data_IF_605751493816
#
_entry.id   IF_605751493816
#
_cell.length_a   1.000
_cell.length_b   1.000
_cell.length_c   1.000
_cell.angle_alpha   90.00
_cell.angle_beta   90.00
_cell.angle_gamma   90.00
#
_symmetry.space_group_name_H-M   'P 1'
#
loop_
_entity.id
_entity.type
_entity.pdbx_description
1 polymer ?
#
# COMPACT_ATOMS: atom_id res chain seq x y z
N UNK A 1 -32.13 -2.35 -21.16
CA UNK A 1 -31.19 -1.25 -20.80
C UNK A 1 -30.51 -1.85 -19.45
N UNK A 2 -29.30 -2.81 -19.62
CA UNK A 2 -28.26 -3.18 -18.47
C UNK A 2 -27.17 -3.70 -19.47
N UNK A 3 -26.02 -2.58 -19.74
CA UNK A 3 -24.83 -2.70 -20.32
C UNK A 3 -24.08 -3.39 -19.30
N UNK A 4 -23.61 -4.67 -18.94
CA UNK A 4 -22.29 -5.20 -18.56
C UNK A 4 -21.00 -5.25 -19.03
N UNK A 5 -20.44 -4.38 -18.98
CA UNK A 5 -18.91 -4.01 -19.34
C UNK A 5 -17.91 -5.52 -19.22
N UNK A 6 -18.05 -6.20 -19.93
CA UNK A 6 -16.62 -6.95 -19.88
C UNK A 6 -15.17 -6.32 -18.92
N UNK A 7 -15.34 -6.67 -18.07
CA UNK A 7 -13.78 -6.66 -18.06
C UNK A 7 -12.47 -8.22 -17.73
N UNK A 8 -11.63 -7.46 -18.74
CA UNK A 8 -10.37 -8.69 -18.93
C UNK A 8 -9.35 -8.64 -18.14
N UNK A 9 -9.65 -9.39 -16.79
CA UNK A 9 -8.33 -9.96 -16.57
C UNK A 9 -7.52 -10.82 -17.13
N UNK A 10 -6.20 -10.40 -18.36
CA UNK A 10 -5.84 -11.56 -18.79
C UNK A 10 -4.30 -12.01 -17.97
N UNK A 11 -4.97 -13.06 -17.32
CA UNK A 11 -4.06 -13.66 -16.36
C UNK A 11 -2.97 -14.64 -17.57
N UNK A 12 -1.92 -14.12 -17.76
CA UNK A 12 -0.78 -14.96 -18.02
C UNK A 12 -0.13 -15.87 -16.96
N UNK A 13 -0.68 -16.95 -16.45
CA UNK A 13 0.44 -17.99 -15.96
C UNK A 13 0.71 -19.26 -16.93
N UNK A 14 1.82 -18.79 -17.14
CA UNK A 14 2.73 -20.23 -17.99
C UNK A 14 3.73 -20.80 -16.77
N UNK A 15 3.00 -22.12 -16.91
CA UNK A 15 3.14 -23.22 -16.52
C UNK A 15 4.91 -23.93 -16.38
N UNK A 16 5.56 -24.24 -15.64
CA UNK A 16 6.68 -25.23 -15.00
C UNK A 16 6.72 -25.95 -13.72
N UNK A 17 6.12 -26.55 -13.12
CA UNK A 17 6.62 -27.85 -12.55
C UNK A 17 6.04 -27.79 -10.87
N UNK A 18 5.53 -28.66 -10.35
CA UNK A 18 5.12 -29.41 -9.55
C UNK A 18 4.07 -28.53 -8.07
N UNK A 19 3.44 -29.96 -7.17
CA UNK A 19 2.22 -29.81 -7.09
C UNK A 19 2.18 -29.30 -5.09
N UNK A 20 1.40 -28.14 -5.23
CA UNK A 20 0.52 -27.96 -3.58
C UNK A 20 -0.43 -26.92 -4.47
N UNK A 21 -1.60 -27.81 -3.87
CA UNK A 21 -3.26 -27.03 -3.98
C UNK A 21 -3.37 -26.55 -2.42
N UNK A 22 -3.02 -25.40 -2.86
CA UNK A 22 -3.02 -24.52 -1.82
C UNK A 22 -3.80 -23.46 -3.01
N UNK A 23 -5.22 -23.44 -3.21
CA UNK A 23 -6.34 -22.80 -3.57
C UNK A 23 -6.38 -21.31 -2.52
N UNK A 24 -6.24 -20.12 -2.89
CA UNK A 24 -6.31 -19.25 -2.50
C UNK A 24 -7.71 -18.54 -3.13
N UNK A 25 -8.26 -18.22 -2.10
CA UNK A 25 -9.74 -17.71 -1.98
C UNK A 25 -9.09 -16.21 -1.81
N UNK A 26 -9.33 -15.24 -2.87
CA UNK A 26 -10.02 -14.13 -2.86
C UNK A 26 -11.52 -13.85 -2.65
N UNK A 27 -11.82 -13.60 -1.39
CA UNK A 27 -12.87 -13.99 -0.88
C UNK A 27 -14.12 -12.95 -0.91
N UNK A 28 -13.99 -11.59 -0.94
CA UNK A 28 -14.17 -10.30 -1.47
C UNK A 28 -13.31 -9.06 -2.06
N UNK A 29 -13.40 -8.88 -3.48
CA UNK A 29 -13.05 -7.74 -4.18
C UNK A 29 -14.08 -6.44 -4.12
N UNK A 30 -14.17 -5.89 -2.67
CA UNK A 30 -15.18 -4.44 -2.90
C UNK A 30 -14.47 -3.31 -3.68
N UNK A 31 -15.60 -3.40 -4.57
CA UNK A 31 -15.06 -1.96 -5.74
C UNK A 31 -15.53 -0.96 -5.11
N UNK A 32 -13.93 -0.44 -5.48
CA UNK A 32 -14.27 1.27 -4.76
C UNK A 32 -15.27 2.01 -5.57
N UNK A 33 -16.70 2.30 -4.87
CA UNK A 33 -17.08 3.42 -5.15
C UNK A 33 -16.17 4.39 -4.48
N UNK A 34 -16.58 6.26 -5.28
CA UNK A 34 -15.95 7.02 -4.45
C UNK A 34 -16.40 7.11 -2.85
N UNK A 35 -15.47 7.18 -2.16
CA UNK A 35 -15.95 7.22 -0.67
C UNK A 35 -17.21 8.47 -0.38
N UNK A 36 -18.05 8.55 0.59
CA UNK A 36 -18.51 9.71 0.95
C UNK A 36 -17.68 10.62 1.55
N UNK A 37 -17.72 11.61 1.04
CA UNK A 37 -16.90 12.96 1.92
C UNK A 37 -15.39 12.83 1.33
N UNK A 38 -15.36 11.85 0.06
CA UNK A 38 -13.90 11.89 -0.05
C UNK A 38 -13.49 13.37 -1.26
N UNK A 39 -12.43 14.20 -1.01
CA UNK A 39 -11.87 15.29 -1.41
C UNK A 39 -11.81 14.48 -3.18
N UNK A 40 -11.74 15.47 -4.03
CA UNK A 40 -11.62 14.81 -5.39
C UNK A 40 -9.93 15.65 -5.92
N UNK A 41 -9.41 14.91 -6.11
CA UNK A 41 -8.01 15.72 -6.78
C UNK A 41 -8.03 15.22 -8.25
N UNK A 42 -7.99 15.63 -9.28
CA UNK A 42 -8.28 15.89 -10.50
C UNK A 42 -7.11 15.42 -11.79
N UNK A 43 -5.94 15.14 -10.72
CA UNK A 43 -4.57 15.00 -11.17
C UNK A 43 -4.30 13.30 -10.68
N UNK A 44 -4.50 12.20 -11.48
CA UNK A 44 -4.72 10.91 -10.58
C UNK A 44 -3.03 10.49 -10.28
N UNK A 45 -1.95 11.03 -11.47
CA UNK A 45 -0.43 10.78 -10.96
C UNK A 45 -0.07 11.53 -9.57
N UNK A 46 -0.90 12.97 -9.51
CA UNK A 46 -0.78 13.68 -8.51
C UNK A 46 -1.00 12.96 -7.33
N UNK A 47 -2.28 12.54 -7.45
CA UNK A 47 -2.72 11.25 -6.47
C UNK A 47 -1.81 9.91 -6.31
N UNK A 48 -0.97 9.50 -6.74
CA UNK A 48 -0.08 8.12 -6.64
C UNK A 48 0.83 8.18 -6.98
N UNK A 49 1.44 8.56 -7.43
CA UNK A 49 3.02 9.14 -7.30
C UNK A 49 3.70 10.10 -7.17
N UNK A 50 2.45 11.44 -6.65
CA UNK A 50 2.66 12.79 -6.01
C UNK A 50 3.94 12.54 -4.57
N UNK A 51 4.39 13.72 -4.11
CA UNK A 51 4.82 13.30 -2.64
C UNK A 51 3.75 13.76 -1.79
N UNK A 52 3.84 13.80 -0.66
CA UNK A 52 2.80 14.08 0.09
C UNK A 52 3.53 15.36 1.92
N UNK A 53 3.03 16.45 1.50
CA UNK A 53 3.37 16.97 2.41
C UNK A 53 2.84 17.83 3.44
N UNK A 54 3.01 17.83 4.54
CA UNK A 54 1.87 18.71 5.52
C UNK A 54 2.47 19.73 5.63
N UNK A 55 1.63 20.41 6.07
CA UNK A 55 2.08 22.17 5.88
C UNK A 55 0.87 22.88 7.18
N UNK A 56 1.35 22.60 8.09
CA UNK A 56 0.61 23.06 9.39
C UNK A 56 -0.77 22.01 9.58
N UNK A 57 -2.09 22.96 8.86
CA UNK A 57 -3.48 22.46 8.82
C UNK A 57 -3.35 21.57 7.21
N UNK A 58 -2.59 22.40 6.38
CA UNK A 58 -2.79 21.73 5.20
C UNK A 58 -1.80 20.63 4.41
N UNK A 59 -2.26 19.92 3.28
CA UNK A 59 -1.89 18.81 2.73
C UNK A 59 -1.32 19.53 1.48
N UNK A 60 -0.18 19.42 0.93
CA UNK A 60 0.25 19.64 -0.42
C UNK A 60 0.73 18.23 -0.97
N UNK A 61 0.28 18.14 -2.14
CA UNK A 61 0.73 17.21 -3.26
C UNK A 61 1.97 18.23 -3.81
N UNK A 62 2.55 17.41 -4.46
CA UNK A 62 3.42 17.97 -5.40
C UNK A 62 4.00 16.97 -6.04
N UNK A 63 4.35 17.17 -7.60
CA UNK A 63 5.14 16.28 -8.50
C UNK A 63 5.61 17.24 -9.46
N UNK A 64 6.58 16.85 -10.29
CA UNK A 64 7.49 17.48 -11.03
C UNK A 64 6.95 18.99 -10.75
N UNK A 65 6.09 19.70 -11.67
CA UNK A 65 6.02 21.26 -11.57
C UNK A 65 4.28 21.38 -11.12
N UNK A 66 4.08 20.41 -11.06
CA UNK A 66 2.00 20.60 -10.54
C UNK A 66 2.24 20.74 -8.59
N UNK A 67 1.78 21.55 -8.17
CA UNK A 67 1.24 21.76 -6.77
C UNK A 67 -0.07 21.66 -6.68
N UNK A 68 -0.94 20.83 -5.52
CA UNK A 68 -2.14 21.13 -5.32
C UNK A 68 -2.30 21.10 -3.57
N UNK A 69 -2.45 22.35 -3.08
CA UNK A 69 -3.05 22.52 -1.58
C UNK A 69 -3.96 22.21 -1.43
N UNK A 70 -4.60 21.52 -0.47
CA UNK A 70 -6.29 20.90 0.09
C UNK A 70 -5.98 21.38 1.68
N UNK A 71 -6.27 22.90 1.54
CA UNK A 71 -6.70 23.73 2.55
C UNK A 71 -7.20 23.30 3.86
N UNK A 72 -6.77 22.58 4.94
CA UNK A 72 -7.74 22.77 6.10
C UNK A 72 -7.61 20.73 6.03
N UNK A 73 -6.69 20.25 5.29
CA UNK A 73 -6.71 19.38 5.34
C UNK A 73 -6.54 18.08 6.32
N UNK A 74 -5.90 18.31 7.53
CA UNK A 74 -5.58 18.30 8.64
C UNK A 74 -6.61 18.67 9.95
N UNK A 75 -7.78 19.17 9.67
CA UNK A 75 -8.43 20.24 10.56
C UNK A 75 -9.24 18.83 11.06
N UNK A 76 -9.87 18.80 12.09
CA UNK A 76 -10.79 17.45 12.92
C UNK A 76 -9.77 16.13 12.69
N UNK A 77 -10.88 15.22 13.29
CA UNK A 77 -10.37 14.24 13.72
C UNK A 77 -10.36 12.97 12.67
N UNK A 78 -10.99 12.92 11.75
CA UNK A 78 -11.23 12.22 10.58
C UNK A 78 -10.82 12.91 9.30
N UNK A 79 -9.80 12.08 8.87
CA UNK A 79 -9.24 12.68 7.57
C UNK A 79 -10.14 12.18 6.07
N UNK A 80 -10.03 12.80 5.20
CA UNK A 80 -11.14 12.41 4.29
C UNK A 80 -10.31 11.42 3.27
N UNK A 81 -11.17 10.69 2.59
CA UNK A 81 -10.27 10.01 1.28
C UNK A 81 -9.81 11.24 0.27
N UNK A 82 -8.77 10.68 -0.51
CA UNK A 82 -8.67 11.54 -1.35
C UNK A 82 -9.09 10.57 -3.06
N UNK A 83 -9.36 11.29 -3.74
CA UNK A 83 -10.07 10.32 -4.78
C UNK A 83 -10.02 10.91 -6.40
N UNK A 84 -9.61 10.39 -7.47
CA UNK A 84 -9.18 10.34 -8.67
C UNK A 84 -10.93 10.35 -9.06
N UNK A 85 -11.12 11.35 -10.07
CA UNK A 85 -12.79 11.27 -10.86
C UNK A 85 -12.55 10.15 -11.07
N UNK A 86 -12.09 9.37 -11.41
CA UNK A 86 -12.31 7.58 -12.22
C UNK A 86 -12.88 6.68 -10.88
N UNK A 87 -12.32 6.95 -9.53
CA UNK A 87 -13.34 6.02 -8.17
C UNK A 87 -12.13 5.84 -7.73
N UNK A 88 -10.81 5.56 -8.40
CA UNK A 88 -9.43 5.16 -7.21
C UNK A 88 -9.01 6.04 -6.42
N UNK A 89 -9.44 5.72 -5.42
CA UNK A 89 -8.85 6.28 -4.05
C UNK A 89 -7.37 5.55 -2.99
N UNK A 90 -7.42 6.91 -2.12
CA UNK A 90 -6.52 6.75 -0.86
C UNK A 90 -7.17 6.63 0.12
N UNK A 91 -7.06 6.15 0.87
CA UNK A 91 -7.74 6.41 2.40
C UNK A 91 -7.60 7.52 3.30
N UNK A 92 -7.70 8.10 4.43
CA UNK A 92 -7.38 8.79 4.90
C UNK A 92 -6.10 8.55 6.02
N UNK A 93 -6.34 7.06 6.38
CA UNK A 93 -5.15 6.96 6.92
C UNK A 93 -4.00 6.82 6.14
N UNK A 94 -3.95 6.03 4.86
CA UNK A 94 -2.85 6.20 3.58
C UNK A 94 -2.59 7.47 3.77
N UNK A 95 -3.04 8.12 3.38
CA UNK A 95 -2.86 9.83 2.88
C UNK A 95 -2.33 10.63 4.58
N UNK A 96 -2.31 10.32 5.76
CA UNK A 96 -1.84 10.63 7.28
C UNK A 96 -0.56 9.94 7.03
N UNK A 97 -0.39 8.50 6.29
CA UNK A 97 1.20 7.82 6.92
C UNK A 97 1.90 8.57 5.49
N UNK A 98 1.71 8.93 3.75
CA UNK A 98 2.15 9.52 3.17
C UNK A 98 3.03 11.14 3.11
N UNK A 99 1.79 11.73 4.14
CA UNK A 99 2.49 12.82 4.39
C UNK A 99 3.54 13.25 5.18
N UNK A 100 4.21 12.07 5.80
CA UNK A 100 4.63 11.82 7.32
C UNK A 100 3.79 11.95 8.58
N UNK A 101 3.02 10.72 8.81
CA UNK A 101 2.60 10.69 10.25
C UNK A 101 3.98 11.53 11.24
N UNK A 102 3.54 12.61 11.96
CA UNK A 102 4.06 13.38 12.83
C UNK A 102 3.48 13.11 13.61
N UNK A 103 3.95 11.60 14.74
CA UNK A 103 3.14 11.21 16.26
C UNK A 103 4.41 12.19 16.79
N UNK A 104 3.18 13.58 17.25
CA UNK A 104 3.86 14.76 18.15
C UNK A 104 4.32 13.68 19.46
N UNK A 105 5.51 13.44 19.56
CA UNK A 105 6.45 13.33 20.94
C UNK A 105 5.38 14.00 22.07
N UNK A 106 4.27 13.35 22.78
CA UNK A 106 4.31 13.78 24.15
C UNK A 106 5.44 13.63 25.36
N UNK A 107 5.39 14.83 25.93
CA UNK A 107 6.71 15.30 26.34
C UNK A 107 7.24 13.66 27.61
N UNK A 108 6.59 12.65 27.08
CA UNK A 108 7.34 11.71 28.47
C UNK A 108 8.27 10.72 26.74
N UNK A 109 10.00 11.19 27.44
CA UNK A 109 10.75 10.84 26.59
C UNK A 109 10.90 9.43 26.29
N UNK A 110 9.86 8.75 25.84
CA UNK A 110 9.94 7.48 25.03
C UNK A 110 9.27 7.79 23.45
N UNK A 111 10.32 7.57 22.65
CA UNK A 111 10.49 6.94 21.52
C UNK A 111 9.40 5.82 21.40
N UNK A 112 8.25 5.98 20.88
CA UNK A 112 7.34 4.49 21.23
C UNK A 112 8.63 3.62 20.09
N UNK A 113 9.53 2.65 20.32
CA UNK A 113 10.32 2.13 19.73
C UNK A 113 9.57 1.31 18.65
N UNK A 114 9.70 1.96 17.54
CA UNK A 114 8.73 1.11 16.06
C UNK A 114 8.74 -0.06 16.33
N UNK A 115 7.29 -0.60 15.78
CA UNK A 115 7.17 -1.92 15.86
C UNK A 115 7.51 -2.34 14.96
N UNK A 116 8.63 -3.55 15.08
CA UNK A 116 9.28 -4.30 13.98
C UNK A 116 8.11 -5.13 13.23
N UNK A 117 7.95 -5.19 11.98
CA UNK A 117 6.84 -6.41 11.43
C UNK A 117 7.24 -7.07 10.48
N UNK A 118 8.71 -6.81 9.84
CA UNK A 118 9.17 -7.92 8.71
C UNK A 118 10.61 -7.19 8.29
N UNK A 119 11.50 -7.67 7.45
CA UNK A 119 12.70 -7.10 7.35
C UNK A 119 12.87 -7.34 5.77
N UNK A 120 13.68 -6.58 5.38
CA UNK A 120 14.23 -6.70 4.30
C UNK A 120 14.89 -8.31 4.09
N UNK A 121 14.33 -9.08 2.85
CA UNK A 121 15.14 -10.41 2.28
C UNK A 121 15.44 -10.47 1.06
N UNK A 122 14.87 -9.19 0.01
CA UNK A 122 15.83 -9.01 -1.29
C UNK A 122 16.17 -7.51 -1.75
N UNK A 123 17.16 -7.47 -2.06
CA UNK A 123 16.79 -5.74 -2.77
C UNK A 123 18.24 -5.67 -3.78
N UNK A 124 17.60 -5.69 -4.67
CA UNK A 124 18.13 -5.37 -6.12
C UNK A 124 17.78 -3.85 -6.60
N UNK A 125 18.95 -2.85 -6.78
CA UNK A 125 18.37 -1.35 -6.68
C UNK A 125 18.27 -0.36 -5.58
N UNK A 126 17.47 0.25 -5.19
CA UNK A 126 17.15 1.27 -4.13
C UNK A 126 16.24 0.72 -4.07
N UNK A 127 15.64 1.13 -2.28
CA UNK A 127 14.82 1.33 -1.44
C UNK A 127 14.62 1.93 -0.58
N UNK A 128 13.41 2.97 -0.15
CA UNK A 128 13.66 3.82 0.89
C UNK A 128 12.33 3.62 1.91
N UNK A 129 12.35 3.60 3.55
CA UNK A 129 11.36 3.57 4.00
C UNK A 129 11.32 5.17 4.84
N UNK A 130 9.85 5.57 4.13
CA UNK A 130 9.63 6.98 5.59
C UNK A 130 8.52 6.50 6.52
N UNK A 131 9.34 6.81 7.90
CA UNK A 131 9.38 6.06 9.30
C UNK A 131 9.13 7.89 9.92
N UNK A 132 8.14 7.98 10.06
CA UNK A 132 7.97 9.23 11.18
C UNK A 132 8.43 10.79 10.12
N UNK A 133 8.07 10.73 9.02
CA UNK A 133 8.54 11.65 8.54
C UNK A 133 9.74 12.14 7.46
N UNK A 134 10.44 10.73 8.10
CA UNK A 134 12.30 10.76 8.26
C UNK A 134 12.33 9.43 7.06
N UNK A 135 12.97 9.74 5.77
CA UNK A 135 13.33 8.83 4.71
C UNK A 135 14.58 7.86 5.41
N UNK A 136 14.35 6.56 5.55
CA UNK A 136 15.50 5.98 5.19
C UNK A 136 15.74 4.96 4.18
N UNK A 137 16.95 4.73 3.82
CA UNK A 137 17.53 3.86 3.13
C UNK A 137 17.34 2.31 3.77
N UNK A 138 17.17 1.96 2.55
CA UNK A 138 16.86 0.16 3.04
C UNK A 138 17.89 -0.86 2.44
N UNK A 139 18.58 -1.50 3.44
CA UNK A 139 19.40 -2.57 2.50
C UNK A 139 18.87 -3.65 3.10
N UNK A 140 19.68 -4.98 2.40
CA UNK A 140 18.85 -6.24 3.07
C UNK A 140 19.73 -6.78 4.51
N UNK A 141 18.12 -7.60 4.84
CA UNK A 141 18.23 -7.65 6.37
C UNK A 141 17.89 -6.60 7.32
N UNK A 142 17.75 -4.76 6.70
CA UNK A 142 17.29 -4.05 7.38
C UNK A 142 15.69 -4.41 7.97
N UNK A 143 15.14 -3.68 9.18
CA UNK A 143 13.81 -3.45 9.50
C UNK A 143 12.85 -3.07 8.82
N UNK A 144 11.62 -3.50 8.43
CA UNK A 144 10.38 -2.37 8.30
C UNK A 144 9.59 -2.68 9.33
N UNK A 145 9.06 -1.06 9.85
CA UNK A 145 8.11 -1.09 11.12
C UNK A 145 6.81 -0.88 10.90
N UNK A 146 5.45 -0.88 11.71
CA UNK A 146 4.21 -0.59 11.79
C UNK A 146 4.54 1.05 11.56
N UNK A 147 3.51 1.52 9.84
CA UNK A 147 3.40 2.64 10.05
C UNK A 147 4.41 2.96 8.60
N UNK A 148 5.65 2.35 8.43
CA UNK A 148 6.41 3.04 7.64
C UNK A 148 5.90 2.69 5.91
N UNK A 149 5.86 3.92 5.55
CA UNK A 149 5.56 3.86 3.85
C UNK A 149 7.29 3.57 3.22
N UNK A 150 7.04 2.11 2.62
CA UNK A 150 7.71 1.69 1.54
C UNK A 150 7.67 1.95 -0.16
N UNK A 151 8.76 2.42 -0.02
CA UNK A 151 9.07 2.53 -1.93
C UNK A 151 10.43 2.39 -2.40
N UNK A 152 10.27 1.65 -3.39
CA UNK A 152 11.23 1.06 -4.54
C UNK A 152 11.32 2.33 -5.58
N UNK A 153 13.06 1.95 -5.93
CA UNK A 153 13.23 2.96 -6.80
C UNK A 153 12.93 2.21 -8.77
N UNK A 154 13.37 2.99 -9.49
CA UNK A 154 12.88 2.77 -10.58
C UNK A 154 13.62 1.47 -11.41
N UNK A 155 14.36 0.97 -11.20
CA UNK A 155 15.26 -0.21 -11.63
C UNK A 155 15.20 -0.73 -10.57
N UNK A 156 14.33 -1.49 -9.41
CA UNK A 156 14.11 -1.93 -8.20
C UNK A 156 13.59 -3.10 -8.36
N UNK A 157 14.03 -3.83 -7.43
CA UNK A 157 13.00 -4.85 -6.71
C UNK A 157 13.49 -5.49 -5.32
N UNK A 158 12.20 -5.22 -4.51
CA UNK A 158 12.45 -5.03 -3.30
C UNK A 158 11.15 -6.38 -2.72
N UNK A 159 12.22 -7.23 -1.54
CA UNK A 159 11.23 -8.67 -1.31
C UNK A 159 11.66 -8.23 0.62
N UNK A 160 10.20 -8.23 0.86
CA UNK A 160 10.10 -7.87 2.32
C UNK A 160 9.80 -9.71 3.04
N UNK A 161 10.03 -9.95 3.87
CA UNK A 161 9.26 -11.23 5.00
C UNK A 161 8.94 -10.24 6.16
N UNK A 162 7.76 -10.96 6.51
CA UNK A 162 7.00 -10.72 7.52
C UNK A 162 6.74 -11.32 8.81
N UNK A 163 6.33 -10.33 9.89
CA UNK A 163 6.76 -11.72 11.00
C UNK A 163 5.83 -12.91 10.91
N UNK A 164 4.80 -12.98 10.31
CA UNK A 164 3.50 -14.04 10.03
C UNK A 164 4.52 -14.85 9.16
N UNK A 165 5.35 -14.63 8.63
CA UNK A 165 5.99 -15.71 7.47
C UNK A 165 5.52 -15.56 5.85
N UNK A 166 4.63 -13.82 6.06
CA UNK A 166 4.22 -13.40 4.44
C UNK A 166 5.39 -12.79 4.26
N UNK A 167 5.41 -12.74 2.34
CA UNK A 167 6.46 -12.58 1.44
C UNK A 167 6.06 -11.42 0.85
N UNK A 168 6.35 -10.35 0.88
CA UNK A 168 6.21 -9.42 -0.56
C UNK A 168 7.02 -9.40 -1.14
N UNK A 169 7.00 -9.32 -2.66
CA UNK A 169 7.56 -8.41 -3.26
C UNK A 169 7.41 -7.18 -4.00
N UNK A 170 8.01 -6.18 -3.98
CA UNK A 170 7.62 -4.76 -4.84
C UNK A 170 8.23 -4.60 -5.91
N UNK A 171 7.50 -4.33 -7.29
CA UNK A 171 8.39 -4.15 -8.38
C UNK A 171 8.85 -2.84 -8.45
N UNK A 172 9.73 -2.33 -9.66
CA UNK A 172 9.64 -0.77 -9.60
C UNK A 172 9.00 0.20 -9.55
N UNK A 173 9.36 1.15 -8.74
CA UNK A 173 8.50 2.31 -8.41
C UNK A 173 7.26 1.89 -7.99
N UNK A 174 7.29 1.10 -6.58
CA UNK A 174 6.49 0.27 -6.26
C UNK A 174 5.93 1.49 -4.81
N UNK A 175 5.19 1.76 -4.49
CA UNK A 175 4.86 2.51 -3.11
C UNK A 175 3.53 1.37 -2.47
N UNK A 176 3.83 1.35 -0.89
CA UNK A 176 3.24 0.44 -0.07
C UNK A 176 3.41 1.33 1.24
N UNK A 177 2.07 1.51 1.55
CA UNK A 177 2.07 1.62 3.07
C UNK A 177 2.28 0.23 4.40
N UNK A 178 2.90 0.07 5.19
CA UNK A 178 2.47 -0.87 6.56
C UNK A 178 1.63 -0.52 7.41
N UNK A 179 0.19 -0.48 7.43
CA UNK A 179 -0.47 -0.17 8.14
C UNK A 179 -1.11 -0.69 9.47
N UNK A 180 -1.22 -2.16 9.44
CA UNK A 180 -0.81 -3.23 10.49
C UNK A 180 -0.49 -4.22 10.45
N UNK A 181 0.10 -4.92 11.49
CA UNK A 181 0.18 -5.93 11.88
C UNK A 181 0.16 -6.26 13.05
N UNK A 182 -1.02 -7.03 13.50
CA UNK A 182 -0.74 -7.47 14.70
C UNK A 182 -0.66 -9.27 14.74
N UNK A 183 0.57 -10.10 15.21
CA UNK A 183 0.83 -11.14 15.40
C UNK A 183 1.12 -12.10 16.23
N UNK A 184 0.56 -12.77 17.12
CA UNK A 184 0.35 -13.99 17.50
C UNK A 184 0.68 -15.34 17.68
N UNK A 185 1.70 -16.15 17.27
CA UNK A 185 1.77 -17.49 16.67
C UNK A 185 0.83 -18.63 17.59
N UNK A 186 0.43 -17.65 18.99
CA UNK A 186 -0.03 -18.61 19.73
C UNK A 186 -1.75 -18.05 20.27
N UNK A 187 -1.84 -16.72 19.64
CA UNK A 187 -3.22 -15.38 19.31
C UNK A 187 -4.16 -16.23 18.33
N UNK A 188 -5.05 -15.47 18.59
CA UNK A 188 -6.28 -15.81 18.01
C UNK A 188 -6.68 -14.48 17.07
N UNK A 189 -6.36 -13.27 17.39
CA UNK A 189 -7.07 -12.16 16.91
C UNK A 189 -5.80 -11.69 15.76
N UNK A 190 -5.20 -12.53 15.06
CA UNK A 190 -4.00 -12.13 14.30
C UNK A 190 -4.67 -11.42 13.17
N UNK A 191 -4.12 -10.25 12.55
CA UNK A 191 -4.66 -9.22 11.77
C UNK A 191 -3.13 -8.51 10.93
N UNK A 192 -3.89 -7.79 9.20
CA UNK A 192 -2.54 -7.24 9.22
C UNK A 192 -3.83 -6.63 7.73
N UNK A 193 -3.20 -5.50 7.49
CA UNK A 193 -3.71 -3.83 6.66
C UNK A 193 -2.27 -3.78 5.91
N UNK A 194 -2.52 -4.10 4.85
CA UNK A 194 -1.06 -3.26 4.06
C UNK A 194 -2.07 -2.46 2.71
N UNK A 195 -1.17 -1.32 2.23
CA UNK A 195 -1.78 -0.23 1.72
C UNK A 195 -0.83 -0.43 0.38
N UNK A 196 -1.26 -0.92 -0.62
CA UNK A 196 -0.91 -0.36 -2.12
C UNK A 196 -1.05 0.68 -2.46
N UNK A 197 -0.44 1.91 -2.80
CA UNK A 197 -0.02 3.24 -3.17
C UNK A 197 -0.31 3.35 -4.53
N UNK A 198 0.56 2.70 -5.46
CA UNK A 198 1.44 2.18 -6.67
C UNK A 198 2.08 1.57 -6.90
N UNK A 199 2.11 1.03 -8.20
CA UNK A 199 3.06 -0.50 -8.52
C UNK A 199 2.36 -1.39 -8.94
N UNK A 200 3.72 -2.66 -8.75
CA UNK A 200 3.12 -3.83 -8.96
C UNK A 200 3.97 -4.68 -7.31
N UNK A 201 2.58 -5.74 -6.74
CA UNK A 201 3.29 -6.38 -5.42
C UNK A 201 2.91 -7.79 -6.29
N UNK A 202 3.88 -8.59 -5.80
CA UNK A 202 3.85 -10.11 -5.47
C UNK A 202 3.38 -10.60 -4.03
N UNK A 203 2.70 -11.52 -3.68
CA UNK A 203 2.86 -11.83 -2.39
C UNK A 203 2.87 -13.51 -2.31
N UNK A 204 2.95 -14.01 -0.92
CA UNK A 204 2.47 -15.30 -0.72
C UNK A 204 2.37 -15.23 0.24
N UNK A 205 0.81 -16.01 1.17
CA UNK A 205 0.40 -15.04 2.35
C UNK A 205 1.00 -16.17 3.34
N UNK A 206 1.15 -15.70 4.46
CA UNK A 206 1.39 -16.03 5.64
C UNK A 206 0.53 -16.95 7.08
N UNK A 207 0.76 -16.71 8.38
CA UNK A 207 -0.16 -17.47 8.83
C UNK A 207 -1.28 -16.86 9.64
N UNK A 208 -1.38 -15.00 9.07
CA UNK A 208 -2.48 -14.48 9.56
C UNK A 208 -3.62 -14.52 8.66
N UNK A 209 -3.21 -14.87 6.77
CA UNK A 209 -4.33 -15.22 5.62
C UNK A 209 -4.89 -16.84 6.50
N UNK A 210 -4.04 -17.31 6.77
CA UNK A 210 -4.93 -19.35 7.48
C UNK A 210 -5.37 -18.46 8.64
N UNK A 211 -5.22 -18.22 9.72
CA UNK A 211 -5.97 -17.87 10.69
C UNK A 211 -6.54 -17.05 11.77
N UNK A 212 -6.33 -15.87 10.31
CA UNK A 212 -7.01 -14.33 11.00
C UNK A 212 -7.39 -13.52 10.29
N UNK A 213 -7.37 -12.38 9.65
CA UNK A 213 -7.72 -11.04 8.89
C UNK A 213 -6.61 -10.59 8.00
N UNK A 214 -6.23 -11.03 6.77
CA UNK A 214 -5.34 -10.18 5.79
C UNK A 214 -6.21 -9.10 5.27
N UNK A 215 -5.61 -8.31 4.70
CA UNK A 215 -6.39 -7.13 3.67
C UNK A 215 -5.15 -6.90 3.01
N UNK A 216 -5.57 -6.26 1.86
CA UNK A 216 -4.55 -5.56 1.03
C UNK A 216 -5.47 -4.52 0.52
N UNK A 217 -5.09 -3.13 0.89
CA UNK A 217 -5.74 -2.45 0.45
C UNK A 217 -5.20 -1.91 -1.18
N UNK A 218 -5.96 -1.49 -1.86
CA UNK A 218 -5.61 -1.04 -2.81
C UNK A 218 -6.19 0.27 -3.68
N UNK A 219 -5.64 1.30 -4.68
CA UNK A 219 -7.01 2.41 -4.90
C UNK A 219 -8.06 2.01 -5.39
N UNK A 220 -8.39 1.25 -6.41
CA UNK A 220 -9.92 0.55 -6.85
C UNK A 220 -10.34 -1.00 -5.98
N UNK A 221 -9.55 -1.48 -4.93
CA UNK A 221 -10.43 -2.12 -4.32
C UNK A 221 -9.79 -2.72 -3.24
N UNK A 222 -10.35 -2.87 -1.81
CA UNK A 222 -9.44 -3.61 -0.64
C UNK A 222 -9.71 -5.29 -0.99
N UNK A 223 -8.74 -6.27 -1.02
CA UNK A 223 -8.96 -7.56 -1.13
C UNK A 223 -8.61 -7.99 0.38
N UNK A 224 -9.58 -9.00 0.91
CA UNK A 224 -9.43 -9.87 1.69
C UNK A 224 -8.64 -11.37 1.36
N UNK A 225 -7.63 -11.47 1.99
CA UNK A 225 -6.99 -12.62 1.88
C UNK A 225 -7.34 -14.19 2.90
N UNK A 226 -7.94 -14.91 2.26
CA UNK A 226 -8.28 -16.37 3.38
C UNK A 226 -7.21 -17.54 2.61
N UNK A 227 -6.83 -18.16 3.98
CA UNK A 227 -6.05 -19.33 3.40
C UNK A 227 -4.44 -19.51 2.69
N UNK A 228 -4.43 -20.33 2.48
CA UNK A 228 -2.64 -20.43 2.14
C UNK A 228 -2.32 -19.75 0.29
N UNK A 229 -1.77 -19.04 0.30
CA UNK A 229 -0.92 -18.40 -1.18
C UNK A 229 -0.07 -18.68 -1.57
N UNK A 230 0.29 -19.15 -2.73
CA UNK A 230 1.71 -19.65 -2.72
C UNK A 230 2.42 -18.51 -4.10
N UNK A 231 1.30 -17.73 -4.76
CA UNK A 231 2.23 -16.67 -5.11
C UNK A 231 0.57 -15.44 -6.30
N UNK A 232 0.60 -14.71 -5.64
CA UNK A 232 -0.21 -13.84 -6.17
C UNK A 232 0.47 -12.42 -6.57
N UNK A 233 -0.11 -11.51 -8.10
CA UNK A 233 0.58 -10.67 -8.18
C UNK A 233 -0.69 -9.40 -8.72
N UNK A 234 -0.64 -8.40 -7.72
CA UNK A 234 -2.05 -7.45 -8.38
C UNK A 234 -0.99 -6.21 -9.01
N UNK A 235 -1.75 -5.89 -9.87
CA UNK A 235 -0.81 -4.92 -10.91
C UNK A 235 -2.19 -3.63 -11.00
N UNK A 236 -1.55 -2.09 -10.45
CA UNK A 236 -2.98 -1.27 -10.94
C UNK A 236 -2.57 -0.27 -11.67
N UNK A 237 -2.91 -0.17 -12.86
CA UNK A 237 -2.85 0.56 -14.22
C UNK A 237 -4.06 1.72 -13.62
N UNK A 238 -3.47 3.21 -13.72
CA UNK A 238 -4.23 4.79 -13.93
C UNK A 238 -4.70 4.10 -15.29
N UNK A 239 -6.56 4.93 -15.15
CA UNK A 239 -6.94 5.09 -16.26
C UNK A 239 -6.30 6.07 -17.08
N UNK A 240 -5.93 6.52 -18.04
CA UNK A 240 -5.23 7.52 -19.00
C UNK A 240 -3.64 7.50 -18.40
N UNK A 241 -3.11 6.13 -18.95
CA UNK A 241 -1.90 6.72 -19.54
C UNK A 241 -1.58 7.06 -20.73
N UNK A 242 -1.66 8.68 -21.43
CA UNK A 242 -1.16 9.27 -22.03
C UNK A 242 -0.14 8.41 -23.35
N UNK A 243 -0.73 7.77 -24.18
CA UNK A 243 0.76 7.35 -25.08
C UNK A 243 1.06 8.25 -25.74
N UNK A 244 2.72 7.63 -25.54
CA UNK A 244 3.98 8.74 -26.00
C UNK A 244 3.56 8.41 -27.24
N UNK A 245 3.45 9.19 -28.48
CA UNK A 245 3.85 9.09 -29.62
C UNK A 245 4.72 8.89 -30.35
N UNK A 246 4.82 7.33 -30.93
CA UNK A 246 6.22 6.34 -31.50
C UNK A 246 7.46 6.89 -31.53
#
# INVERSE_FOLDING_TARGET
MNYAGKFDASLSADESGLHSNGHVHVETVHAAHVPPGAIIVPDAQLLFNGDFKRSGVDLILSRDHQELVLHDYFKGEKRAALSSPDGAHLTGDTVNALAGNVQYAQADGSTAAGHIIGHVTKLVGTATAVRNGVSVILNNGDNVEKGDVVQSGSDSTLGITFIDGTVFGLSANARMVLNEMVYDPNGSNNSSLLSLVAGTITFVAGETAKHGDMKIDTPVATMGIRGTAVLFAVHFKLPNGVLLPD
#
